data_IF_168025560418
#
_entry.id   IF_168025560418
#
_cell.length_a   1.000
_cell.length_b   1.000
_cell.length_c   1.000
_cell.angle_alpha   90.00
_cell.angle_beta   90.00
_cell.angle_gamma   90.00
#
_symmetry.space_group_name_H-M   'P 1'
#
loop_
_entity.id
_entity.type
_entity.pdbx_description
1 polymer ?
#
# COMPACT_ATOMS: atom_id res chain seq x y z
N UNK A 1 52.26 26.98 4.65
CA UNK A 1 51.28 26.91 5.67
C UNK A 1 49.63 26.84 5.26
N UNK A 2 49.40 25.50 4.70
CA UNK A 2 48.01 25.44 4.52
C UNK A 2 47.52 24.03 4.65
N UNK A 3 48.40 23.06 5.13
CA UNK A 3 47.98 21.31 5.53
C UNK A 3 47.67 21.11 6.94
N UNK A 4 48.07 22.57 7.84
CA UNK A 4 47.42 22.44 9.26
C UNK A 4 46.10 22.26 9.88
N UNK A 5 45.21 23.17 8.45
CA UNK A 5 43.64 22.99 8.67
C UNK A 5 42.68 22.10 8.93
N UNK A 6 43.36 21.01 7.50
CA UNK A 6 42.35 19.94 7.67
C UNK A 6 42.48 19.01 8.77
N UNK A 7 43.64 18.84 9.32
CA UNK A 7 43.95 18.00 10.59
C UNK A 7 43.17 18.55 11.97
N UNK A 8 42.96 19.69 11.97
CA UNK A 8 41.91 20.51 13.02
C UNK A 8 40.41 19.97 12.96
N UNK A 9 40.16 20.02 11.72
CA UNK A 9 38.38 19.66 11.19
C UNK A 9 38.40 18.02 11.77
N UNK A 10 39.51 17.11 11.16
CA UNK A 10 39.00 15.67 11.11
C UNK A 10 39.28 15.45 13.13
N UNK A 11 39.79 16.04 13.70
CA UNK A 11 39.99 16.37 15.26
C UNK A 11 39.03 16.16 16.02
N UNK A 12 38.36 18.04 15.38
CA UNK A 12 37.27 18.10 15.88
C UNK A 12 35.93 17.42 15.69
N UNK A 13 36.07 16.65 14.50
CA UNK A 13 35.01 15.92 14.04
C UNK A 13 35.03 15.05 14.86
N UNK A 14 36.16 14.05 15.15
CA UNK A 14 36.51 13.02 15.75
C UNK A 14 35.85 13.07 17.69
N UNK A 15 37.04 14.37 17.68
CA UNK A 15 36.09 14.44 19.64
C UNK A 15 34.53 14.99 19.99
N UNK A 16 34.06 15.28 18.32
CA UNK A 16 32.24 15.73 18.82
C UNK A 16 32.01 14.53 18.20
N UNK A 17 32.14 13.62 17.32
CA UNK A 17 31.77 12.10 17.00
C UNK A 17 31.73 11.74 18.58
N UNK A 18 32.74 11.37 19.04
CA UNK A 18 33.18 10.93 20.49
C UNK A 18 32.13 11.27 21.81
N UNK A 19 32.49 12.65 22.13
CA UNK A 19 31.22 13.22 22.96
C UNK A 19 30.26 12.29 23.03
N UNK A 20 29.38 12.50 21.22
CA UNK A 20 27.89 12.49 21.14
C UNK A 20 27.79 11.02 20.92
N UNK A 21 28.50 9.98 20.68
CA UNK A 21 28.40 8.69 20.07
C UNK A 21 27.59 8.17 20.94
N UNK A 22 27.12 7.89 22.64
CA UNK A 22 26.13 7.13 23.02
C UNK A 22 24.89 7.73 22.63
N UNK A 23 24.75 9.20 22.45
CA UNK A 23 23.19 10.36 22.43
C UNK A 23 22.96 10.09 21.32
N UNK A 24 23.67 9.78 20.01
CA UNK A 24 23.70 9.25 18.81
C UNK A 24 22.49 8.08 18.31
N UNK A 25 23.53 7.51 19.20
CA UNK A 25 23.33 5.43 19.27
C UNK A 25 21.37 5.59 19.30
N UNK A 26 21.53 6.43 20.72
CA UNK A 26 20.34 6.34 21.25
C UNK A 26 19.42 7.09 20.32
N UNK A 27 19.52 8.03 20.17
CA UNK A 27 18.35 8.70 18.94
C UNK A 27 18.33 7.95 17.59
N UNK A 28 19.22 7.38 17.03
CA UNK A 28 18.75 6.16 15.53
C UNK A 28 18.40 4.91 16.62
N UNK A 29 18.49 4.35 17.56
CA UNK A 29 17.66 3.82 17.99
C UNK A 29 16.09 3.88 18.34
N UNK A 30 16.31 4.98 19.05
CA UNK A 30 14.78 5.95 19.43
C UNK A 30 14.20 5.77 17.73
N UNK A 31 14.70 6.27 16.91
CA UNK A 31 14.27 6.75 15.54
C UNK A 31 13.75 5.26 14.92
N UNK A 32 14.56 4.23 15.40
CA UNK A 32 14.21 3.12 14.44
C UNK A 32 13.91 2.31 15.42
N UNK A 33 13.09 2.17 17.04
CA UNK A 33 11.94 1.73 17.03
C UNK A 33 10.46 1.72 16.35
N UNK A 34 10.20 3.15 15.89
CA UNK A 34 9.32 3.26 14.78
C UNK A 34 9.13 2.55 14.01
N UNK A 35 10.79 1.64 12.99
CA UNK A 35 10.81 1.79 12.06
C UNK A 35 11.19 -0.47 11.93
N UNK A 36 10.60 -0.91 13.22
CA UNK A 36 11.09 -2.20 12.80
C UNK A 36 9.81 -3.10 11.67
N UNK A 37 10.54 -2.90 10.68
CA UNK A 37 10.78 -3.68 9.13
C UNK A 37 10.41 -4.82 9.45
N UNK A 38 9.49 -5.76 10.31
CA UNK A 38 8.83 -7.14 10.60
C UNK A 38 7.81 -7.25 9.97
N UNK A 39 7.46 -8.36 10.06
CA UNK A 39 5.69 -8.74 10.06
C UNK A 39 4.38 -7.88 11.07
N UNK A 40 3.88 -8.01 10.80
CA UNK A 40 2.73 -7.05 11.24
C UNK A 40 2.55 -7.85 12.62
N UNK A 41 2.38 -7.20 13.87
CA UNK A 41 1.87 -7.56 14.98
C UNK A 41 0.82 -8.61 15.28
N UNK A 42 0.82 -9.86 15.63
CA UNK A 42 -0.51 -10.85 15.69
C UNK A 42 -1.59 -10.20 15.48
N UNK A 43 -1.82 -10.06 16.79
CA UNK A 43 -3.20 -9.20 17.02
C UNK A 43 -3.64 -8.38 16.12
N UNK A 44 -2.96 -7.46 15.67
CA UNK A 44 -3.56 -6.58 14.10
C UNK A 44 -3.68 -7.84 13.08
N UNK A 45 -2.99 -8.41 12.83
CA UNK A 45 -3.38 -9.53 12.19
C UNK A 45 -4.10 -10.31 12.10
N UNK A 46 -4.79 -10.81 13.48
CA UNK A 46 -6.08 -10.93 13.75
C UNK A 46 -7.20 -10.51 13.30
N UNK A 47 -7.31 -9.32 13.82
CA UNK A 47 -8.22 -8.19 13.41
C UNK A 47 -8.20 -7.96 11.84
N UNK A 48 -7.51 -7.61 11.37
CA UNK A 48 -7.28 -7.96 9.67
C UNK A 48 -7.77 -8.70 9.07
N UNK A 49 -7.33 -9.79 9.52
CA UNK A 49 -8.42 -11.49 8.98
C UNK A 49 -9.60 -11.39 9.17
N UNK A 50 -10.11 -11.13 10.24
CA UNK A 50 -11.77 -11.19 10.67
C UNK A 50 -12.21 -9.95 10.02
N UNK A 51 -11.82 -8.81 9.62
CA UNK A 51 -12.59 -8.16 9.03
C UNK A 51 -12.45 -8.69 7.34
N UNK A 52 -11.28 -9.16 7.02
CA UNK A 52 -11.38 -10.00 5.82
C UNK A 52 -12.32 -11.08 5.11
N UNK A 53 -12.30 -11.85 6.62
CA UNK A 53 -13.34 -13.01 5.76
C UNK A 53 -14.69 -12.59 5.69
N UNK A 54 -15.11 -11.56 6.63
CA UNK A 54 -16.64 -11.28 6.78
C UNK A 54 -16.74 -10.31 5.79
N UNK A 55 -15.28 -9.85 4.65
CA UNK A 55 -15.89 -9.06 3.77
C UNK A 55 -15.21 -9.86 2.20
N UNK A 56 -15.21 -11.37 2.89
CA UNK A 56 -14.69 -11.99 1.58
C UNK A 56 -15.17 -11.53 -0.26
N UNK A 57 -16.30 -11.74 -0.49
CA UNK A 57 -16.83 -11.30 -1.46
C UNK A 57 -16.21 -9.83 -2.27
N UNK A 58 -16.12 -9.03 -1.26
CA UNK A 58 -15.68 -7.89 -1.76
C UNK A 58 -14.87 -6.89 -0.76
N UNK A 59 -13.57 -7.52 -1.17
CA UNK A 59 -13.06 -6.84 0.40
C UNK A 59 -11.61 -5.73 -0.02
N UNK A 60 -12.70 -4.85 0.10
CA UNK A 60 -11.98 -3.32 0.01
C UNK A 60 -13.04 -2.68 1.01
N UNK A 61 -12.33 -2.33 2.03
CA UNK A 61 -12.87 -1.38 3.24
C UNK A 61 -13.12 0.09 2.50
N UNK A 62 -13.79 0.66 3.42
CA UNK A 62 -14.51 2.15 2.94
C UNK A 62 -13.27 3.20 3.99
N UNK A 63 -13.09 4.05 3.62
CA UNK A 63 -12.38 5.36 4.32
C UNK A 63 -12.97 4.92 5.94
N UNK A 64 -14.00 4.97 6.48
CA UNK A 64 -14.23 4.86 7.95
C UNK A 64 -13.87 3.42 8.40
N UNK A 65 -14.26 2.39 7.30
CA UNK A 65 -13.46 1.02 7.87
C UNK A 65 -11.99 0.85 8.19
N UNK A 66 -11.37 1.79 7.34
CA UNK A 66 -10.00 1.61 7.65
C UNK A 66 -9.45 2.67 9.07
N UNK A 67 -10.28 3.35 8.97
CA UNK A 67 -9.78 4.33 10.21
C UNK A 67 -10.08 3.72 11.41
N UNK A 68 -10.83 2.73 11.73
CA UNK A 68 -11.51 1.74 12.27
C UNK A 68 -10.35 1.40 12.81
N UNK A 69 -10.08 0.14 11.64
CA UNK A 69 -8.82 -0.45 11.45
C UNK A 69 -7.50 -0.03 12.35
N UNK A 70 -7.14 1.18 11.89
CA UNK A 70 -5.81 1.66 12.02
C UNK A 70 -6.56 1.94 13.57
N UNK A 71 -7.04 2.34 14.08
CA UNK A 71 -7.83 2.18 16.03
C UNK A 71 -7.44 1.00 16.81
N UNK A 72 -8.42 -0.12 16.01
CA UNK A 72 -8.30 -1.39 16.70
C UNK A 72 -6.89 -2.00 16.71
N UNK A 73 -5.87 -1.70 15.23
CA UNK A 73 -4.60 -2.36 15.77
C UNK A 73 -3.28 -1.74 15.99
N UNK A 74 -3.84 -0.13 15.72
CA UNK A 74 -2.66 1.15 16.25
C UNK A 74 -1.56 0.90 15.17
N UNK A 75 -2.14 0.01 13.54
CA UNK A 75 -1.16 0.56 13.09
C UNK A 75 -1.47 1.55 12.05
N UNK A 76 -0.38 2.45 11.28
CA UNK A 76 -0.44 3.31 10.26
C UNK A 76 -1.79 3.01 9.00
N UNK A 77 -2.36 3.92 8.64
CA UNK A 77 -3.08 3.92 7.60
C UNK A 77 -3.05 3.12 6.37
N UNK A 78 -1.37 3.69 5.99
CA UNK A 78 -0.72 2.86 5.10
C UNK A 78 -0.28 1.43 4.94
N UNK A 79 -0.21 1.10 6.50
CA UNK A 79 -0.05 -0.41 6.47
C UNK A 79 -1.02 -1.17 6.22
N UNK A 80 -2.27 -0.32 7.15
CA UNK A 80 -3.53 -1.30 6.50
C UNK A 80 -3.95 -1.27 4.86
N UNK A 81 -3.67 -0.36 4.29
CA UNK A 81 -3.88 -0.49 2.84
C UNK A 81 -2.83 -0.96 2.06
N UNK A 82 -1.94 -1.25 2.42
CA UNK A 82 -0.39 -2.30 2.09
C UNK A 82 -0.79 -3.58 1.95
N UNK A 83 -1.37 -3.98 3.35
CA UNK A 83 -2.22 -5.43 3.64
C UNK A 83 -3.03 -5.73 2.97
N UNK A 84 -4.07 -4.83 2.89
CA UNK A 84 -5.52 -5.25 1.99
C UNK A 84 -5.18 -5.44 0.46
N UNK A 85 -4.11 -4.93 0.01
CA UNK A 85 -3.47 -4.41 -1.56
C UNK A 85 -3.01 -6.12 -1.78
N UNK A 86 -1.68 -6.68 -0.68
CA UNK A 86 -1.39 -7.81 -0.30
C UNK A 86 -1.88 -9.13 -0.28
N UNK A 87 -3.09 -8.79 0.52
CA UNK A 87 -3.77 -10.09 0.80
C UNK A 87 -4.91 -10.50 0.06
N UNK A 88 -5.41 -9.47 -0.74
CA UNK A 88 -6.03 -9.81 -2.55
C UNK A 88 -5.23 -10.27 -3.38
N UNK A 89 -4.07 -9.55 -3.30
CA UNK A 89 -3.35 -9.99 -4.51
C UNK A 89 -2.96 -12.06 -4.60
N UNK A 90 -2.88 -12.18 -2.68
CA UNK A 90 -2.18 -13.61 -2.68
C UNK A 90 -3.86 -14.62 -2.51
N UNK A 91 -4.94 -13.86 -2.20
CA UNK A 91 -5.71 -14.83 -1.48
C UNK A 91 -7.47 -14.77 -2.27
N UNK A 92 -7.32 -13.30 -2.75
CA UNK A 92 -8.76 -13.40 -3.60
C UNK A 92 -8.90 -13.44 -5.35
N UNK A 93 -9.46 -14.74 -5.05
CA UNK A 93 -9.98 -15.17 -6.42
C UNK A 93 -11.52 -15.12 -6.83
N UNK A 94 -11.91 -14.25 -7.24
CA UNK A 94 -12.98 -14.02 -7.14
C UNK A 94 -13.11 -15.53 -8.51
N UNK A 95 -14.68 -16.28 -7.82
CA UNK A 95 -14.66 -17.82 -8.17
C UNK A 95 -15.01 -17.57 -9.94
N UNK A 96 -14.93 -18.69 -11.08
CA UNK A 96 -14.77 -18.32 -12.32
C UNK A 96 -16.40 -17.60 -12.78
N UNK A 97 -16.87 -18.12 -12.25
CA UNK A 97 -18.09 -17.61 -11.97
C UNK A 97 -18.85 -15.92 -12.04
N UNK A 98 -18.04 -15.47 -11.11
CA UNK A 98 -17.85 -14.01 -11.62
C UNK A 98 -16.92 -13.34 -12.44
N UNK A 99 -15.85 -13.99 -13.35
CA UNK A 99 -14.56 -13.98 -14.25
C UNK A 99 -15.68 -13.40 -15.03
N UNK A 100 -16.90 -14.16 -15.86
CA UNK A 100 -17.83 -14.59 -17.01
C UNK A 100 -18.33 -13.08 -16.95
N UNK A 101 -19.22 -12.83 -16.02
CA UNK A 101 -20.04 -11.43 -15.85
C UNK A 101 -19.42 -10.18 -16.11
N UNK A 102 -17.98 -9.55 -15.96
CA UNK A 102 -17.52 -8.56 -16.32
C UNK A 102 -17.29 -8.65 -17.93
N UNK A 103 -16.41 -10.05 -18.39
CA UNK A 103 -16.00 -9.93 -19.93
C UNK A 103 -17.54 -9.69 -20.52
N UNK A 104 -18.28 -10.51 -20.05
CA UNK A 104 -19.63 -10.41 -20.96
C UNK A 104 -20.85 -9.17 -21.11
N UNK A 105 -20.42 -8.34 -19.92
CA UNK A 105 -21.30 -7.07 -19.72
C UNK A 105 -20.16 -5.96 -20.47
N UNK A 106 -18.69 -5.60 -20.65
CA UNK A 106 -18.36 -5.01 -21.38
C UNK A 106 -17.78 -5.40 -22.91
N UNK A 107 -17.78 -6.60 -23.18
CA UNK A 107 -18.15 -6.93 -24.73
C UNK A 107 -19.79 -6.92 -25.38
N UNK A 108 -20.81 -7.48 -24.61
CA UNK A 108 -22.01 -6.90 -25.09
C UNK A 108 -22.33 -4.83 -25.37
N UNK A 109 -21.51 -4.54 -24.52
CA UNK A 109 -22.08 -2.90 -24.36
C UNK A 109 -20.38 -2.76 -25.87
N UNK A 110 -19.93 -3.17 -25.99
CA UNK A 110 -18.97 -2.78 -27.44
C UNK A 110 -19.36 -3.75 -28.74
N UNK A 111 -19.74 -4.38 -28.54
CA UNK A 111 -20.78 -5.42 -29.62
C UNK A 111 -22.07 -4.43 -29.95
N UNK A 112 -22.81 -3.96 -29.18
CA UNK A 112 -24.18 -2.78 -29.22
C UNK A 112 -23.74 -1.71 -29.78
N UNK A 113 -22.66 -0.94 -29.48
CA UNK A 113 -22.02 0.51 -29.72
C UNK A 113 -21.29 0.39 -31.57
N UNK A 114 -21.11 -0.95 -31.91
CA UNK A 114 -20.45 -1.09 -32.90
C UNK A 114 -21.11 -1.66 -34.24
N UNK A 115 -23.14 -1.53 -33.94
CA UNK A 115 -23.49 -2.46 -34.54
C UNK A 115 -24.44 -1.31 -35.05
N UNK A 116 -24.68 0.03 -35.24
CA UNK A 116 -25.48 0.57 -35.72
C UNK A 116 -24.85 1.94 -36.52
N UNK A 117 -24.57 1.76 -37.10
CA UNK A 117 -23.75 2.50 -38.50
C UNK A 117 -24.61 2.55 -40.08
N UNK A 118 -25.18 3.27 -40.00
CA UNK A 118 -27.14 3.33 -40.78
C UNK A 118 -26.67 3.08 -42.02
N UNK A 119 -26.92 1.78 -42.33
CA UNK A 119 -26.87 1.98 -44.49
C UNK A 119 -28.04 2.98 -44.46
N UNK A 120 -27.99 4.20 -45.95
CA UNK A 120 -28.79 4.00 -45.99
C UNK A 120 -28.88 4.79 -47.94
N UNK A 121 -29.27 3.95 -48.16
CA UNK A 121 -29.54 3.82 -50.10
C UNK A 121 -30.67 4.67 -50.02
N UNK A 122 -30.71 5.67 -51.07
CA UNK A 122 -31.71 6.40 -51.71
C UNK A 122 -31.03 6.70 -52.91
N UNK A 123 -31.20 5.93 -54.20
CA UNK A 123 -31.62 5.71 -55.60
C UNK A 123 -32.64 7.20 -55.63
N UNK A 124 -32.62 7.85 -55.71
CA UNK A 124 -33.59 8.17 -57.30
C UNK A 124 -33.57 9.56 -58.21
N UNK A 125 -33.28 9.78 -59.19
CA UNK A 125 -33.13 10.67 -60.56
C UNK A 125 -31.92 11.20 -60.80
#
# INVERSE_FOLDING_TARGET
MLFEQGSRGRALKDLLLHKYNGYLCNLRTEFNKKRKKGKLPRDARITLLDWWKSHSRWPYPTEVEKMKLVEETGLDQKQITNWFINQRKRHWKPSEDQRISIMDTVTNTLYFEIGQGTGTTTDDQ
#
